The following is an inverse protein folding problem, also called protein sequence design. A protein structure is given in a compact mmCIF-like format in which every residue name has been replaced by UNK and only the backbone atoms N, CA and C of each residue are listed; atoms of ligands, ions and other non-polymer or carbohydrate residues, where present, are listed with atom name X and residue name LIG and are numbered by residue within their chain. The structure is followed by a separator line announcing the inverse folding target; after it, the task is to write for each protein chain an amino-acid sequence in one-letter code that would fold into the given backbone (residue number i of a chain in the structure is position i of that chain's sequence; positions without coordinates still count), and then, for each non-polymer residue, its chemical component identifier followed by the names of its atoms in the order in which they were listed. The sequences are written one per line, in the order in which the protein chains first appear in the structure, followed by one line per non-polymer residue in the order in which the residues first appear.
data_IF_137194299591
#
_entry.id   IF_137194299591
#
_cell.length_a   1.000
_cell.length_b   1.000
_cell.length_c   1.000
_cell.angle_alpha   90.00
_cell.angle_beta   90.00
_cell.angle_gamma   90.00
#
_symmetry.space_group_name_H-M   'P 1'
#
loop_
_entity.id
_entity.type
_entity.pdbx_description
1 polymer ?
#
# COMPACT_ATOMS: atom_id res chain seq x y z
N UNK A 1 -23.86 29.00 45.49
CA UNK A 1 -22.43 28.85 45.61
C UNK A 1 -21.85 27.68 45.27
N UNK A 2 -22.90 25.97 45.24
CA UNK A 2 -22.61 25.31 44.63
C UNK A 2 -23.20 24.65 43.15
N UNK A 3 -23.74 25.50 42.70
CA UNK A 3 -24.16 25.41 41.37
C UNK A 3 -23.19 25.80 40.37
N UNK A 4 -22.61 27.19 40.27
CA UNK A 4 -21.69 28.19 39.62
C UNK A 4 -20.76 26.68 39.86
N UNK A 5 -20.11 26.18 40.56
CA UNK A 5 -18.71 25.21 40.56
C UNK A 5 -18.71 23.94 39.60
N UNK A 6 -20.36 23.66 39.81
CA UNK A 6 -20.84 22.55 38.41
C UNK A 6 -20.75 23.18 37.11
N UNK A 7 -21.52 23.94 36.99
CA UNK A 7 -21.25 24.59 35.35
C UNK A 7 -19.98 25.29 35.28
N UNK A 8 -19.03 25.52 36.19
CA UNK A 8 -17.71 25.64 35.67
C UNK A 8 -17.04 24.34 35.11
N UNK A 9 -16.97 23.55 36.31
CA UNK A 9 -16.62 22.36 35.94
C UNK A 9 -16.83 21.65 34.44
N UNK A 10 -18.37 21.65 33.92
CA UNK A 10 -18.58 20.95 32.95
C UNK A 10 -17.95 22.37 31.70
N UNK A 11 -17.73 23.07 31.96
CA UNK A 11 -17.17 24.48 30.67
C UNK A 11 -16.01 23.36 31.11
N UNK A 12 -15.09 23.40 31.76
CA UNK A 12 -13.58 23.27 31.34
C UNK A 12 -13.67 21.92 30.61
N UNK A 13 -14.76 20.71 31.17
CA UNK A 13 -14.83 19.16 30.59
C UNK A 13 -15.05 19.59 29.17
N UNK A 14 -15.87 20.78 28.55
CA UNK A 14 -15.92 21.21 26.92
C UNK A 14 -14.76 21.41 26.33
N UNK A 15 -14.33 22.30 27.40
CA UNK A 15 -12.96 23.05 26.84
C UNK A 15 -11.74 21.36 26.51
N UNK A 16 -11.71 20.75 27.20
CA UNK A 16 -10.56 19.85 27.24
C UNK A 16 -11.15 18.79 26.50
N UNK A 17 -12.17 18.41 26.46
CA UNK A 17 -12.79 17.66 24.62
C UNK A 17 -12.66 18.01 23.81
N UNK A 18 -12.76 19.48 23.90
CA UNK A 18 -12.76 20.22 22.33
C UNK A 18 -11.27 20.24 22.15
N UNK A 19 -10.52 20.27 22.95
CA UNK A 19 -8.72 20.55 22.55
C UNK A 19 -8.06 18.80 22.15
N UNK A 20 -8.74 17.80 22.55
CA UNK A 20 -8.06 16.58 22.56
C UNK A 20 -8.98 16.27 21.60
N UNK A 21 -10.08 16.68 20.65
CA UNK A 21 -10.58 16.37 19.70
C UNK A 21 -9.62 17.20 18.52
N UNK A 22 -9.05 18.13 18.44
CA UNK A 22 -8.35 18.99 17.75
C UNK A 22 -7.19 18.49 17.55
N UNK A 23 -6.53 17.83 18.51
CA UNK A 23 -4.57 17.29 18.92
C UNK A 23 -5.05 16.07 18.13
N UNK A 24 -6.21 15.14 18.35
CA UNK A 24 -6.40 13.70 17.89
C UNK A 24 -6.29 13.72 16.34
N UNK A 25 -7.24 15.02 15.36
CA UNK A 25 -7.37 15.43 14.47
C UNK A 25 -6.59 15.72 13.70
N UNK A 26 -5.37 16.53 14.57
CA UNK A 26 -4.30 17.05 13.80
C UNK A 26 -2.98 15.69 13.67
N UNK A 27 -3.14 15.51 14.84
CA UNK A 27 -2.55 13.96 14.86
C UNK A 27 -2.76 13.22 13.29
N UNK A 28 -4.02 12.76 13.13
CA UNK A 28 -4.73 11.66 12.10
C UNK A 28 -4.35 12.25 10.95
N UNK A 29 -4.39 13.53 10.35
CA UNK A 29 -3.91 14.82 9.12
C UNK A 29 -2.46 14.26 9.11
N UNK A 30 -1.96 14.39 10.60
CA UNK A 30 -0.55 14.58 10.10
C UNK A 30 0.13 13.25 9.81
N UNK A 31 -0.65 12.34 9.89
CA UNK A 31 -0.19 10.75 10.45
C UNK A 31 -0.46 9.74 9.05
N UNK A 32 -1.70 10.31 8.82
CA UNK A 32 -2.00 9.44 7.37
C UNK A 32 -2.48 9.91 6.24
N UNK A 33 -1.89 11.54 6.33
CA UNK A 33 -2.32 12.61 4.85
C UNK A 33 -1.24 12.28 4.13
N UNK A 34 -0.11 11.57 4.36
CA UNK A 34 1.32 11.45 3.70
C UNK A 34 1.24 9.93 2.68
N UNK A 35 1.06 10.04 1.34
CA UNK A 35 1.46 9.16 -0.01
C UNK A 35 2.07 7.56 0.33
N UNK A 36 3.09 8.01 1.86
CA UNK A 36 3.69 6.73 2.66
C UNK A 36 2.58 5.35 2.25
N UNK A 37 1.38 5.75 2.76
CA UNK A 37 -0.01 5.28 3.26
C UNK A 37 0.02 4.45 1.96
N UNK A 38 -0.74 5.13 1.26
CA UNK A 38 -1.29 4.68 0.09
C UNK A 38 0.02 3.48 -0.89
N UNK A 39 1.40 4.83 -0.92
CA UNK A 39 2.40 3.48 -1.24
C UNK A 39 2.79 1.89 -0.75
N UNK A 40 2.50 1.73 0.43
CA UNK A 40 2.39 0.56 1.49
C UNK A 40 1.24 -0.04 1.64
N UNK A 41 0.38 0.29 1.40
CA UNK A 41 -1.30 -0.61 0.69
C UNK A 41 -1.18 -0.61 -0.50
N UNK A 42 -0.43 -0.27 -1.99
CA UNK A 42 -0.27 -0.60 -3.03
C UNK A 42 0.70 -1.54 -3.52
N UNK A 43 1.92 -1.49 -2.21
CA UNK A 43 2.60 -2.77 -2.05
C UNK A 43 2.54 -3.98 -1.46
N UNK A 44 1.49 -3.59 -0.72
CA UNK A 44 1.02 -4.92 0.56
C UNK A 44 0.01 -5.84 -0.68
N UNK A 45 -0.72 -4.78 -1.71
CA UNK A 45 -1.80 -5.50 -2.59
C UNK A 45 -1.06 -6.43 -4.09
N UNK A 46 0.25 -5.57 -4.46
CA UNK A 46 0.83 -6.34 -5.31
C UNK A 46 0.95 -7.21 -4.65
N UNK A 47 1.74 -7.51 -3.44
CA UNK A 47 2.13 -8.91 -2.85
C UNK A 47 1.51 -10.01 -2.75
N UNK A 48 -0.06 -9.59 -2.00
CA UNK A 48 -1.09 -10.57 -2.04
C UNK A 48 -1.17 -11.13 -3.67
N UNK A 49 -0.84 -10.56 -4.39
CA UNK A 49 -1.68 -11.04 -5.72
C UNK A 49 -0.44 -11.86 -6.14
N UNK A 50 1.16 -11.76 -5.66
CA UNK A 50 2.03 -12.66 -6.21
C UNK A 50 1.48 -13.99 -5.52
N UNK A 51 1.43 -14.10 -3.84
CA UNK A 51 1.35 -14.48 -3.49
C UNK A 51 0.08 -15.91 -3.83
N UNK A 52 -1.13 -15.20 -4.07
CA UNK A 52 -2.39 -15.93 -4.57
C UNK A 52 -2.29 -16.24 -5.98
N UNK A 53 -0.91 -15.71 -7.11
CA UNK A 53 -1.31 -16.15 -8.37
C UNK A 53 -2.15 -15.42 -8.78
N UNK A 54 -2.59 -14.39 -8.50
CA UNK A 54 -3.82 -13.27 -9.13
C UNK A 54 -3.29 -12.32 -9.91
N UNK A 55 -3.08 -12.55 -10.73
CA UNK A 55 -2.80 -11.68 -12.36
C UNK A 55 -3.97 -10.95 -12.90
N UNK A 56 -4.92 -10.65 -12.14
CA UNK A 56 -5.84 -10.12 -13.09
C UNK A 56 -5.69 -8.69 -13.16
N UNK A 57 -4.75 -7.67 -12.38
CA UNK A 57 -4.57 -6.34 -12.73
C UNK A 57 -2.89 -6.32 -12.98
N UNK A 58 -2.35 -7.11 -13.47
CA UNK A 58 -1.41 -7.11 -14.37
C UNK A 58 -1.41 -7.38 -15.82
N UNK A 59 -0.54 -6.88 -16.82
CA UNK A 59 -0.08 -7.55 -18.55
C UNK A 59 0.13 -8.89 -18.14
N UNK A 60 -0.04 -9.46 -19.10
CA UNK A 60 0.35 -10.60 -19.84
C UNK A 60 0.79 -10.53 -21.12
N UNK A 61 1.76 -10.91 -21.42
CA UNK A 61 2.58 -11.14 -22.99
C UNK A 61 3.44 -12.48 -23.03
N UNK A 62 3.40 -12.93 -23.97
CA UNK A 62 4.86 -14.49 -24.06
C UNK A 62 5.67 -13.56 -24.78
N UNK A 63 7.13 -14.27 -24.35
CA UNK A 63 8.19 -13.69 -24.58
C UNK A 63 9.10 -14.95 -24.59
N UNK A 64 10.03 -14.89 -25.38
CA UNK A 64 11.05 -15.84 -25.63
C UNK A 64 12.70 -15.08 -24.52
N UNK A 65 13.63 -15.85 -23.53
CA UNK A 65 14.52 -15.49 -23.34
C UNK A 65 15.10 -16.49 -23.58
N UNK A 66 16.85 -15.97 -23.61
CA UNK A 66 17.71 -16.57 -23.41
C UNK A 66 18.42 -16.78 -22.07
N UNK A 67 18.51 -18.02 -21.86
CA UNK A 67 19.26 -18.45 -20.55
C UNK A 67 20.87 -18.84 -20.79
N UNK A 68 21.94 -18.24 -20.58
CA UNK A 68 23.54 -19.06 -20.44
C UNK A 68 23.46 -19.53 -19.34
N UNK A 69 23.55 -20.78 -19.38
CA UNK A 69 24.20 -21.85 -18.51
C UNK A 69 25.26 -22.66 -18.99
N UNK A 70 26.80 -21.94 -18.41
CA UNK A 70 28.00 -23.26 -18.80
C UNK A 70 28.16 -22.91 -20.18
N UNK A 71 27.78 -21.42 -20.47
CA UNK A 71 28.50 -21.07 -22.09
C UNK A 71 27.70 -21.70 -23.31
N UNK A 72 26.63 -22.32 -22.76
CA UNK A 72 25.36 -22.92 -23.66
C UNK A 72 24.14 -21.86 -23.05
N UNK A 73 23.54 -21.87 -24.98
CA UNK A 73 22.71 -20.86 -25.24
C UNK A 73 21.16 -21.21 -25.01
N UNK A 74 20.48 -21.28 -24.06
CA UNK A 74 19.31 -22.04 -24.38
C UNK A 74 18.15 -21.09 -24.44
N UNK A 75 17.16 -21.24 -25.71
CA UNK A 75 16.00 -20.47 -25.46
C UNK A 75 14.83 -20.81 -24.94
N UNK A 76 14.02 -20.13 -24.32
CA UNK A 76 12.75 -20.85 -23.36
C UNK A 76 11.98 -20.06 -23.60
N UNK A 77 10.86 -19.98 -24.24
CA UNK A 77 9.08 -19.69 -23.99
C UNK A 77 8.44 -19.39 -22.65
N UNK A 78 8.47 -18.22 -22.15
CA UNK A 78 7.73 -17.97 -20.98
C UNK A 78 6.89 -16.74 -21.51
N UNK A 79 5.12 -17.28 -19.91
CA UNK A 79 4.53 -16.31 -19.66
C UNK A 79 5.44 -14.91 -19.05
N UNK A 80 5.61 -13.97 -19.57
CA UNK A 80 5.81 -12.19 -18.71
C UNK A 80 4.92 -11.73 -18.19
N UNK A 81 4.45 -12.17 -16.93
CA UNK A 81 3.92 -11.05 -16.18
C UNK A 81 4.76 -9.86 -15.91
N UNK A 82 3.82 -8.45 -16.27
CA UNK A 82 4.29 -7.29 -15.99
C UNK A 82 3.42 -5.80 -14.91
N UNK A 83 3.58 -5.38 -14.65
CA UNK A 83 3.10 -4.31 -13.61
C UNK A 83 4.01 -2.89 -14.08
N UNK A 84 3.73 -1.86 -14.61
CA UNK A 84 4.05 -0.70 -14.51
C UNK A 84 3.26 0.67 -14.72
N UNK A 85 3.19 0.89 -13.54
CA UNK A 85 1.96 1.73 -12.74
C UNK A 85 2.62 2.46 -11.22
N UNK A 86 2.06 4.16 -11.20
CA UNK A 86 2.61 4.54 -10.26
C UNK A 86 4.03 4.36 -9.53
N UNK A 87 4.84 4.95 -10.39
CA UNK A 87 6.50 4.36 -10.37
C UNK A 87 6.66 3.10 -9.57
N UNK A 88 6.24 1.95 -9.97
CA UNK A 88 6.81 0.52 -9.30
C UNK A 88 6.40 0.00 -10.67
N UNK A 89 7.72 -1.02 -10.89
CA UNK A 89 7.92 -1.77 -11.72
C UNK A 89 8.11 -2.84 -11.51
N UNK A 90 7.22 -4.61 -11.81
CA UNK A 90 7.37 -5.56 -11.66
C UNK A 90 7.19 -6.77 -12.60
N UNK A 91 8.25 -7.25 -12.97
CA UNK A 91 8.39 -8.76 -13.79
C UNK A 91 8.65 -9.59 -13.19
N UNK A 92 7.49 -10.89 -13.29
CA UNK A 92 7.45 -12.45 -13.45
C UNK A 92 7.85 -13.00 -14.51
N UNK A 93 8.36 -14.03 -14.72
CA UNK A 93 8.24 -15.06 -15.92
C UNK A 93 7.93 -16.03 -15.24
N UNK A 94 6.84 -16.76 -16.28
CA UNK A 94 6.82 -18.41 -16.20
C UNK A 94 6.51 -19.05 -17.29
N UNK A 95 7.02 -20.23 -17.15
CA UNK A 95 6.96 -21.17 -17.59
C UNK A 95 5.58 -21.24 -18.62
N UNK A 96 5.64 -21.97 -19.89
CA UNK A 96 3.83 -22.61 -20.04
C UNK A 96 3.94 -23.87 -19.53
N UNK A 97 2.59 -24.09 -18.50
CA UNK A 97 2.66 -25.55 -18.12
C UNK A 97 1.67 -26.13 -19.39
#
# INVERSE_FOLDING_TARGET
MVANKKAFTIFETIISLTVLAIVITLIYSLSFHNNLNNKFILLNSLENSFAKEDYSNFKTKKQNITIIKNEIKNRIDVKKIYYDKNGIKLYKYELYK
#
